data_IF_844069793404
#
_entry.id   IF_844069793404
#
_cell.length_a   1.000
_cell.length_b   1.000
_cell.length_c   1.000
_cell.angle_alpha   90.00
_cell.angle_beta   90.00
_cell.angle_gamma   90.00
#
_symmetry.space_group_name_H-M   'P 1'
#
loop_
_entity.id
_entity.type
_entity.pdbx_description
1 polymer ?
#
# COMPACT_ATOMS: atom_id res chain seq x y z
N UNK A 1 -2.85 26.11 -6.25
CA UNK A 1 -2.65 24.29 -6.85
C UNK A 1 -2.66 23.52 -6.10
N UNK A 2 -3.11 21.98 -5.80
CA UNK A 2 -3.70 21.17 -4.90
C UNK A 2 -2.20 20.84 -4.62
N UNK A 3 -1.52 20.66 -3.62
CA UNK A 3 -0.39 20.14 -3.01
C UNK A 3 0.04 18.70 -3.47
N UNK A 4 0.18 18.37 -4.70
CA UNK A 4 1.39 17.49 -4.98
C UNK A 4 2.25 16.90 -3.88
N UNK A 5 2.42 16.11 -2.78
CA UNK A 5 3.44 16.01 -2.08
C UNK A 5 4.88 16.13 -3.28
N UNK A 6 5.69 16.33 -2.77
CA UNK A 6 7.24 15.85 -3.83
C UNK A 6 7.38 14.35 -4.20
N UNK A 7 7.78 14.21 -5.13
CA UNK A 7 8.18 13.35 -5.37
C UNK A 7 9.62 12.98 -5.57
N UNK A 8 10.11 11.53 -5.09
CA UNK A 8 11.51 11.50 -4.92
C UNK A 8 11.72 10.26 -5.77
N UNK A 9 13.15 10.36 -6.56
CA UNK A 9 13.33 8.95 -7.11
C UNK A 9 14.74 8.17 -6.50
N UNK A 10 14.12 7.11 -5.74
CA UNK A 10 15.08 6.20 -4.45
C UNK A 10 14.79 4.73 -5.07
N UNK A 11 16.22 4.41 -5.05
CA UNK A 11 16.23 2.60 -5.59
C UNK A 11 15.39 2.44 -6.90
N UNK A 12 15.60 3.40 -8.08
CA UNK A 12 14.43 3.47 -9.12
C UNK A 12 13.03 3.32 -9.13
N UNK A 13 12.50 3.83 -8.05
CA UNK A 13 11.25 3.88 -8.29
C UNK A 13 10.77 5.72 -7.52
N UNK A 14 9.44 6.10 -7.86
CA UNK A 14 8.99 6.91 -7.71
C UNK A 14 8.43 7.27 -5.99
N UNK A 15 8.72 7.56 -5.42
CA UNK A 15 7.98 7.60 -3.85
C UNK A 15 7.69 8.98 -3.06
N UNK A 16 6.58 9.47 -2.48
CA UNK A 16 6.21 10.49 -2.51
C UNK A 16 7.07 10.90 -0.85
N UNK A 17 7.88 12.08 -0.72
CA UNK A 17 8.80 12.00 1.05
C UNK A 17 8.45 11.53 1.70
N UNK A 18 6.90 11.82 2.11
CA UNK A 18 6.48 11.21 3.54
C UNK A 18 6.15 9.77 3.55
N UNK A 19 5.87 9.34 2.43
CA UNK A 19 6.30 7.27 2.43
C UNK A 19 7.71 7.15 2.67
N UNK A 20 8.42 7.86 1.64
CA UNK A 20 9.89 7.46 1.91
C UNK A 20 10.37 7.51 3.17
N UNK A 21 10.36 8.74 3.88
CA UNK A 21 10.59 8.65 5.16
C UNK A 21 9.82 7.28 6.30
N UNK A 22 8.88 7.03 5.74
CA UNK A 22 8.06 5.52 6.39
C UNK A 22 8.89 4.70 6.07
N UNK A 23 9.39 4.58 4.76
CA UNK A 23 10.00 3.23 4.37
C UNK A 23 11.36 3.23 5.49
N UNK A 24 12.30 4.46 5.48
CA UNK A 24 13.50 4.43 5.51
C UNK A 24 13.34 4.15 7.53
N UNK A 25 12.46 5.11 8.28
CA UNK A 25 11.88 4.40 9.29
C UNK A 25 11.82 3.10 9.60
N UNK A 26 10.57 2.51 9.08
CA UNK A 26 10.26 1.22 8.94
C UNK A 26 11.70 -0.13 8.53
N UNK A 27 12.41 0.64 7.65
CA UNK A 27 13.93 -0.81 8.08
C UNK A 27 14.65 -0.13 9.48
N UNK A 28 14.52 0.61 9.54
CA UNK A 28 15.49 0.68 11.15
C UNK A 28 14.99 0.24 12.31
N UNK A 29 13.46 0.14 12.62
CA UNK A 29 12.83 0.07 13.47
C UNK A 29 12.08 -1.58 13.41
N UNK A 30 11.27 -1.93 12.25
CA UNK A 30 10.56 -2.52 12.27
C UNK A 30 10.79 -4.22 12.52
N UNK A 31 10.39 -4.55 13.26
CA UNK A 31 10.55 -5.73 13.98
C UNK A 31 9.64 -6.78 13.61
N UNK A 32 9.90 -7.54 12.88
CA UNK A 32 8.87 -8.66 12.11
C UNK A 32 8.98 -9.76 13.23
N UNK A 33 7.25 -10.26 12.95
CA UNK A 33 7.53 -11.70 13.83
C UNK A 33 7.06 -13.06 12.38
N UNK A 34 7.18 -13.94 12.37
CA UNK A 34 7.87 -15.20 12.07
C UNK A 34 5.80 -15.43 11.43
N UNK A 35 4.88 -14.80 12.18
CA UNK A 35 3.54 -15.68 11.41
C UNK A 35 3.02 -14.25 10.58
N UNK A 36 3.45 -13.04 10.47
CA UNK A 36 3.32 -11.88 10.19
C UNK A 36 2.56 -12.41 8.50
N UNK A 37 1.75 -11.23 8.25
CA UNK A 37 1.16 -11.56 6.66
C UNK A 37 1.41 -9.98 6.29
N UNK A 38 2.10 -9.61 5.33
CA UNK A 38 2.52 -8.64 4.34
C UNK A 38 1.72 -8.39 3.38
N UNK A 39 0.48 -7.53 2.96
CA UNK A 39 -0.46 -7.16 1.86
C UNK A 39 0.07 -6.00 1.03
N UNK A 40 0.62 -7.16 0.16
CA UNK A 40 1.41 -5.56 -1.35
C UNK A 40 0.80 -5.52 -2.59
N UNK A 41 0.54 -4.51 -2.59
CA UNK A 41 -0.02 -4.10 -4.06
C UNK A 41 0.49 -2.75 -4.79
N UNK A 42 0.72 -2.89 -5.89
CA UNK A 42 0.58 -1.38 -6.72
C UNK A 42 -0.84 -0.32 -6.07
N UNK A 43 -0.64 0.95 -5.95
CA UNK A 43 -1.62 1.38 -5.65
C UNK A 43 -3.07 1.17 -6.77
N UNK A 44 -4.10 0.90 -6.35
CA UNK A 44 -5.09 0.93 -7.37
C UNK A 44 -5.33 -0.57 -7.78
N UNK A 45 -4.82 -1.69 -7.15
CA UNK A 45 -4.45 -3.12 -7.69
C UNK A 45 -5.79 -3.78 -6.64
N UNK A 46 -6.74 -3.27 -6.29
CA UNK A 46 -7.11 -4.25 -5.36
C UNK A 46 -6.88 -4.25 -3.84
N UNK A 47 -6.36 -3.53 -3.37
CA UNK A 47 -5.53 -3.68 -2.40
C UNK A 47 -7.19 -3.18 -0.42
N UNK A 48 -8.22 -2.37 -0.95
CA UNK A 48 -9.15 -2.43 -0.41
C UNK A 48 -9.90 -3.92 -0.05
N UNK A 49 -10.07 -4.61 -1.42
CA UNK A 49 -10.49 -6.02 -1.36
C UNK A 49 -9.75 -6.91 -0.89
N UNK A 50 -8.53 -6.84 -0.67
CA UNK A 50 -7.23 -7.54 -0.03
C UNK A 50 -6.93 -7.61 1.42
N UNK A 51 -6.98 -6.44 2.02
CA UNK A 51 -7.34 -6.06 3.03
C UNK A 51 -8.31 -6.75 4.26
N UNK A 52 -9.91 -6.53 2.89
CA UNK A 52 -11.31 -7.00 3.61
C UNK A 52 -11.15 -8.62 3.95
N UNK A 53 -10.59 -9.51 2.40
CA UNK A 53 -10.66 -10.33 2.89
C UNK A 53 -9.41 -11.56 3.84
N UNK A 54 -7.94 -10.65 3.86
CA UNK A 54 -7.42 -11.19 5.16
C UNK A 54 -7.81 -11.15 6.81
N UNK A 55 -8.71 -9.41 6.46
CA UNK A 55 -9.12 -9.06 7.76
C UNK A 55 -10.05 -10.51 8.15
N UNK A 56 -10.98 -10.24 7.49
CA UNK A 56 -12.20 -11.46 7.75
C UNK A 56 -11.69 -12.88 7.90
N UNK A 57 -10.87 -13.14 7.03
CA UNK A 57 -10.14 -14.77 7.41
C UNK A 57 -9.73 -14.86 8.71
N UNK A 58 -8.84 -14.10 9.20
CA UNK A 58 -8.56 -14.19 10.22
C UNK A 58 -8.92 -13.73 11.28
N UNK A 59 -9.46 -13.02 11.77
CA UNK A 59 -10.97 -12.32 12.16
C UNK A 59 -12.03 -13.76 12.58
N UNK A 60 -12.48 -14.04 11.57
CA UNK A 60 -13.63 -15.32 10.93
C UNK A 60 -13.96 -16.34 12.49
N UNK A 61 -12.99 -16.73 13.18
CA UNK A 61 -13.92 -17.21 14.59
C UNK A 61 -13.70 -16.03 16.28
N UNK A 62 -13.18 -14.66 15.51
CA UNK A 62 -13.23 -13.75 16.68
C UNK A 62 -14.22 -12.66 16.78
N UNK A 63 -14.99 -12.49 15.65
CA UNK A 63 -16.64 -12.00 15.04
C UNK A 63 -17.48 -12.88 14.93
N UNK A 64 -18.73 -12.39 15.52
CA UNK A 64 -19.80 -13.02 15.04
C UNK A 64 -20.05 -12.40 13.78
N UNK A 65 -21.14 -12.89 11.85
CA UNK A 65 -21.14 -12.61 10.83
C UNK A 65 -21.38 -11.37 10.84
N UNK A 66 -22.69 -10.99 11.77
CA UNK A 66 -23.32 -9.69 11.65
C UNK A 66 -22.25 -8.63 12.64
N UNK A 67 -21.75 -8.85 13.62
CA UNK A 67 -21.05 -8.03 14.41
C UNK A 67 -19.79 -7.62 13.50
N UNK A 68 -19.16 -8.30 12.39
CA UNK A 68 -18.28 -8.31 11.82
C UNK A 68 -17.27 -6.92 11.81
N UNK A 69 -16.15 -6.23 12.24
CA UNK A 69 -15.36 -5.09 11.94
C UNK A 69 -15.65 -4.86 11.00
N UNK A 70 -15.19 -5.20 9.75
CA UNK A 70 -15.97 -4.70 8.43
C UNK A 70 -17.19 -4.12 8.19
N UNK A 71 -18.48 -4.31 8.24
CA UNK A 71 -19.51 -3.33 8.77
C UNK A 71 -19.41 -2.56 8.69
N UNK A 72 -18.85 -1.60 9.68
CA UNK A 72 -18.46 -0.33 10.47
C UNK A 72 -17.26 0.15 10.00
N UNK A 73 -16.25 -0.27 9.57
CA UNK A 73 -15.26 0.69 9.55
C UNK A 73 -14.42 -0.29 8.26
N UNK A 74 -13.82 0.83 7.80
CA UNK A 74 -13.11 0.74 6.54
C UNK A 74 -12.26 -0.48 6.33
N UNK A 75 -11.73 -1.17 5.50
CA UNK A 75 -10.64 -2.35 5.37
C UNK A 75 -9.40 -1.39 5.90
N UNK A 76 -8.82 -0.26 5.20
CA UNK A 76 -8.08 0.57 5.39
C UNK A 76 -7.16 0.56 6.68
N UNK A 77 -8.96 0.75 7.94
CA UNK A 77 -9.08 1.29 9.47
C UNK A 77 -8.37 -0.74 10.10
N UNK A 78 -8.94 -1.28 9.80
CA UNK A 78 -8.79 -2.66 9.84
C UNK A 78 -7.20 -3.75 9.77
N UNK A 79 -7.07 -3.29 8.84
CA UNK A 79 -5.29 -3.04 8.48
C UNK A 79 -4.86 -2.22 7.93
N UNK A 80 -3.68 -1.85 8.79
CA UNK A 80 -2.71 -0.66 8.33
C UNK A 80 -1.56 -0.62 7.27
N UNK A 81 -1.29 0.54 7.17
CA UNK A 81 0.04 0.72 5.88
C UNK A 81 1.22 0.67 6.59
N UNK A 82 1.79 0.23 6.70
CA UNK A 82 3.35 0.29 7.53
C UNK A 82 4.04 1.28 7.14
N UNK A 83 4.55 1.68 5.93
CA UNK A 83 5.15 3.01 5.70
C UNK A 83 4.25 3.85 6.40
N UNK A 84 2.96 4.01 6.31
CA UNK A 84 2.02 5.31 6.88
C UNK A 84 2.80 5.52 8.28
N UNK A 85 2.32 4.50 8.98
CA UNK A 85 1.96 4.44 10.49
C UNK A 85 3.27 4.89 11.46
N UNK A 86 4.43 4.49 9.98
CA UNK A 86 6.00 5.22 10.28
C UNK A 86 6.36 6.52 9.92
N UNK A 87 6.10 6.85 9.02
CA UNK A 87 6.04 8.12 8.27
C UNK A 87 5.20 9.35 9.63
N UNK A 88 4.15 8.76 10.44
CA UNK A 88 3.30 9.37 11.34
C UNK A 88 3.86 9.28 12.71
N UNK A 89 4.77 8.54 12.86
CA UNK A 89 5.16 8.18 14.19
C UNK A 89 4.20 7.51 15.01
N UNK A 90 4.03 6.48 14.76
CA UNK A 90 2.15 6.02 14.75
C UNK A 90 2.34 4.34 15.16
N UNK A 91 4.24 3.90 14.76
CA UNK A 91 4.61 2.67 14.51
C UNK A 91 3.99 1.49 15.62
N UNK A 92 4.13 1.87 16.75
CA UNK A 92 3.19 1.36 18.19
C UNK A 92 1.33 0.57 17.50
N UNK A 93 0.90 1.40 17.14
CA UNK A 93 -0.41 0.57 16.33
C UNK A 93 0.16 -0.48 15.85
N UNK A 94 1.00 -0.97 14.86
CA UNK A 94 1.43 -1.98 14.69
C UNK A 94 1.82 -2.98 15.61
N UNK A 95 2.33 -2.55 16.34
CA UNK A 95 2.80 -3.78 17.35
C UNK A 95 1.61 -4.24 18.48
N UNK A 96 0.47 -3.18 18.37
CA UNK A 96 -0.35 -3.83 19.46
C UNK A 96 -1.45 -4.78 18.56
N UNK A 97 -0.84 -5.01 17.33
CA UNK A 97 -1.73 -5.92 16.61
C UNK A 97 -0.84 -7.65 17.35
N UNK A 98 -2.23 -8.40 17.34
CA UNK A 98 -1.84 -9.56 17.98
C UNK A 98 -1.84 -10.09 16.77
N UNK A 99 -0.51 -11.38 17.02
CA UNK A 99 -0.04 -12.65 15.96
C UNK A 99 -1.35 -13.58 15.88
N UNK A 100 -1.45 -13.91 14.66
CA UNK A 100 -0.97 -13.23 13.74
C UNK A 100 -1.56 -11.99 12.62
N UNK A 101 -0.34 -11.41 12.94
CA UNK A 101 -0.61 -9.77 12.35
C UNK A 101 -0.79 -9.42 10.71
N UNK A 102 -2.12 -9.31 10.37
CA UNK A 102 -1.91 -8.32 8.53
C UNK A 102 -1.74 -6.77 8.25
N UNK A 103 -1.00 -7.05 8.00
CA UNK A 103 -0.29 -5.05 7.29
C UNK A 103 -0.34 -5.09 6.36
N UNK A 104 0.12 -3.98 5.52
CA UNK A 104 -0.27 -3.50 4.24
C UNK A 104 0.77 -2.60 3.77
N UNK A 105 1.57 -2.46 2.40
CA UNK A 105 2.44 -2.26 1.97
C UNK A 105 2.16 -1.42 0.60
N UNK A 106 2.42 -0.55 -0.47
CA UNK A 106 2.72 -0.07 -1.93
C UNK A 106 4.13 -0.18 -1.97
N UNK A 107 5.55 -0.44 -0.95
CA UNK A 107 6.59 -0.70 -1.40
C UNK A 107 6.60 -1.25 -2.28
N UNK A 108 8.24 -1.45 -3.76
CA UNK A 108 8.51 -2.37 -4.72
C UNK A 108 9.18 -3.29 -3.29
N UNK A 109 9.20 -4.56 -4.42
CA UNK A 109 10.13 -5.17 -3.37
C UNK A 109 11.60 -4.63 -3.04
N UNK A 110 12.44 -4.40 -3.50
CA UNK A 110 13.77 -3.77 -3.42
C UNK A 110 13.46 -2.99 -2.55
N UNK A 111 12.55 -2.07 -2.06
CA UNK A 111 12.49 -1.44 -0.59
C UNK A 111 11.58 -1.81 0.55
N UNK A 112 11.12 -2.95 0.17
CA UNK A 112 10.97 -3.45 1.79
C UNK A 112 12.24 -3.91 1.90
N UNK A 113 11.50 -3.78 3.81
CA UNK A 113 12.87 -3.91 4.81
C UNK A 113 13.31 -5.47 4.68
N UNK A 114 14.56 -6.04 4.50
CA UNK A 114 15.45 -6.61 5.11
C UNK A 114 14.45 -7.49 6.04
N UNK A 115 13.72 -7.40 7.25
CA UNK A 115 13.21 -7.91 8.13
C UNK A 115 12.02 -8.53 7.84
N UNK A 116 11.60 -8.11 6.64
CA UNK A 116 10.57 -8.69 5.91
C UNK A 116 10.92 -9.59 4.71
N UNK A 117 11.51 -9.22 4.22
CA UNK A 117 12.05 -10.11 3.16
C UNK A 117 13.40 -11.41 3.23
N UNK A 118 13.23 -11.22 4.16
CA UNK A 118 14.96 -12.20 4.41
C UNK A 118 14.55 -13.34 6.00
N UNK A 119 12.60 -13.12 5.81
CA UNK A 119 11.96 -13.79 7.29
C UNK A 119 10.97 -14.62 6.51
N UNK A 120 10.54 -15.40 8.08
CA UNK A 120 9.47 -16.19 7.51
C UNK A 120 8.24 -15.25 7.35
N UNK A 121 8.02 -13.94 7.39
CA UNK A 121 6.85 -13.06 7.01
C UNK A 121 6.47 -13.87 5.75
N UNK A 122 5.32 -14.08 5.49
CA UNK A 122 4.32 -14.11 4.27
C UNK A 122 3.78 -12.90 3.81
N UNK A 123 4.48 -13.02 2.37
CA UNK A 123 4.23 -11.90 1.51
C UNK A 123 2.92 -12.19 0.66
N UNK A 124 1.77 -11.79 0.36
CA UNK A 124 0.65 -11.48 0.05
C UNK A 124 0.52 -10.46 -1.31
N UNK A 125 0.78 -10.85 -2.38
CA UNK A 125 0.77 -9.56 -3.77
C UNK A 125 -0.49 -9.93 -4.55
N UNK A 126 -1.13 -8.56 -4.93
CA UNK A 126 -2.10 -8.41 -5.92
C UNK A 126 -1.64 -7.50 -6.63
N UNK A 127 -1.90 -8.00 -8.20
CA UNK A 127 -1.51 -6.99 -8.99
C UNK A 127 -2.97 -7.09 -10.33
N UNK A 128 -3.13 -5.78 -11.18
CA UNK A 128 -4.45 -5.85 -12.10
C UNK A 128 -3.48 -5.42 -13.38
N UNK A 129 -4.55 -5.42 -14.52
CA UNK A 129 -4.19 -5.40 -15.57
C UNK A 129 -4.03 -3.06 -15.43
N UNK A 130 -2.62 -2.66 -15.90
CA UNK A 130 -2.47 -1.79 -15.69
C UNK A 130 -3.13 -0.53 -16.21
N UNK A 131 -3.70 -1.44 -17.69
CA UNK A 131 -4.91 -0.18 -18.65
C UNK A 131 -6.35 0.30 -17.51
N UNK A 132 -6.58 -0.84 -16.56
CA UNK A 132 -7.47 -0.82 -15.49
C UNK A 132 -6.98 0.42 -13.87
N UNK A 133 -6.19 -0.33 -13.76
CA UNK A 133 -5.20 0.62 -12.56
C UNK A 133 -5.34 2.38 -13.17
N UNK A 134 -4.84 2.36 -14.63
CA UNK A 134 -5.08 3.87 -14.81
C UNK A 134 -6.47 4.49 -14.54
N UNK A 135 -7.65 3.61 -14.93
CA UNK A 135 -9.09 4.19 -14.78
C UNK A 135 -8.99 4.52 -13.31
N UNK A 136 -8.80 3.05 -12.29
CA UNK A 136 -9.00 3.61 -11.37
C UNK A 136 -8.08 4.77 -10.38
N UNK A 137 -7.14 4.65 -10.70
CA UNK A 137 -6.21 6.18 -10.72
C UNK A 137 -6.72 7.39 -11.30
N UNK A 138 -7.45 7.68 -12.14
CA UNK A 138 -8.07 8.61 -12.88
C UNK A 138 -9.24 9.23 -11.83
N UNK A 139 -10.46 8.16 -11.19
CA UNK A 139 -11.43 8.58 -10.73
C UNK A 139 -11.09 8.57 -9.01
N UNK A 140 -9.83 7.83 -8.84
CA UNK A 140 -9.31 8.28 -7.36
C UNK A 140 -9.22 9.75 -7.08
N UNK A 141 -8.49 9.77 -8.13
CA UNK A 141 -7.78 11.20 -8.47
C UNK A 141 -8.60 12.51 -8.39
N UNK A 142 -9.62 12.41 -8.78
CA UNK A 142 -10.72 13.14 -9.17
C UNK A 142 -11.46 13.06 -7.77
N UNK A 143 -11.53 12.04 -7.29
CA UNK A 143 -12.39 12.36 -5.73
C UNK A 143 -11.67 12.91 -4.29
N UNK A 144 -9.94 12.49 -4.33
CA UNK A 144 -9.55 13.40 -3.56
C UNK A 144 -9.06 14.54 -4.11
N UNK A 145 -9.03 15.00 -5.17
CA UNK A 145 -8.50 16.51 -5.02
C UNK A 145 -10.05 17.45 -5.20
N UNK A 146 -11.13 17.03 -5.12
CA UNK A 146 -12.15 17.17 -5.03
C UNK A 146 -12.66 18.08 -6.16
N UNK A 147 -12.43 17.53 -7.66
CA UNK A 147 -13.25 17.89 -8.37
C UNK A 147 -12.15 18.21 -10.01
N UNK A 148 -12.96 18.03 -11.18
CA UNK A 148 -12.17 18.35 -12.86
C UNK A 148 -10.76 19.23 -12.43
N UNK A 149 -11.75 20.22 -12.16
CA UNK A 149 -10.32 21.48 -12.66
C UNK A 149 -9.06 21.74 -11.59
N UNK A 150 -9.25 20.47 -10.75
CA UNK A 150 -7.61 20.36 -9.76
C UNK A 150 -7.00 19.02 -10.35
N UNK A 151 -7.55 18.40 -11.19
CA UNK A 151 -7.01 16.98 -11.12
C UNK A 151 -5.79 17.21 -12.85
N UNK A 152 -4.58 16.11 -12.93
CA UNK A 152 -4.30 16.31 -14.28
C UNK A 152 -5.07 15.69 -15.33
N UNK A 153 -4.91 15.76 -16.19
CA UNK A 153 -5.81 15.08 -17.81
C UNK A 153 -5.27 13.85 -17.80
N UNK A 154 -6.41 13.20 -18.01
CA UNK A 154 -6.42 11.27 -18.46
C UNK A 154 -5.58 11.49 -19.12
N UNK A 155 -4.70 12.38 -20.15
CA UNK A 155 -3.71 11.47 -21.04
C UNK A 155 -1.95 12.18 -19.89
N UNK A 156 -2.25 13.06 -19.11
CA UNK A 156 -0.88 13.32 -18.27
C UNK A 156 -1.07 12.08 -17.32
N UNK A 157 -1.84 11.54 -16.68
CA UNK A 157 -2.12 9.98 -15.93
C UNK A 157 -1.71 9.09 -16.65
N UNK A 158 -1.73 8.84 -17.74
CA UNK A 158 -1.78 8.04 -18.72
C UNK A 158 -0.23 8.11 -19.34
N UNK A 159 0.42 8.87 -19.34
CA UNK A 159 1.82 9.35 -20.04
C UNK A 159 2.64 8.98 -18.51
N UNK A 160 2.37 9.41 -17.70
CA UNK A 160 2.75 9.53 -16.08
C UNK A 160 2.94 7.81 -15.65
N UNK A 161 1.87 7.07 -16.04
CA UNK A 161 1.53 5.54 -15.51
C UNK A 161 3.13 5.08 -16.97
N UNK A 162 2.96 5.25 -17.99
CA UNK A 162 3.21 4.75 -18.89
C UNK A 162 5.05 4.71 -18.63
N UNK A 163 5.56 6.18 -18.66
CA UNK A 163 6.68 6.62 -17.98
C UNK A 163 7.26 5.92 -16.92
N UNK A 164 6.19 5.29 -16.53
CA UNK A 164 6.71 5.12 -14.68
C UNK A 164 7.29 5.77 -13.47
N UNK A 165 6.53 7.21 -14.05
CA UNK A 165 6.77 9.19 -13.38
C UNK A 165 5.94 8.98 -12.25
N UNK A 166 5.33 7.79 -11.32
CA UNK A 166 4.07 7.86 -10.92
C UNK A 166 4.27 7.47 -8.90
N UNK A 167 3.17 7.63 -8.46
CA UNK A 167 3.60 6.75 -6.74
C UNK A 167 4.09 5.54 -6.97
N UNK A 168 4.96 4.97 -6.31
CA UNK A 168 5.34 3.36 -6.46
C UNK A 168 6.02 3.15 -7.84
N UNK A 169 5.93 3.90 -8.64
CA UNK A 169 6.13 3.30 -10.22
C UNK A 169 7.57 3.30 -10.30
N UNK A 170 8.18 2.56 -11.22
CA UNK A 170 7.42 2.18 -12.72
C UNK A 170 6.43 1.00 -12.55
N UNK A 171 5.07 1.19 -12.81
CA UNK A 171 4.38 -0.03 -12.45
C UNK A 171 4.85 -1.46 -12.76
N UNK A 172 5.81 -1.85 -13.81
CA UNK A 172 6.58 -2.94 -14.96
C UNK A 172 7.07 -3.07 -13.85
N UNK A 173 8.44 -2.53 -13.08
CA UNK A 173 9.22 -2.90 -12.31
C UNK A 173 8.72 -3.19 -10.94
N UNK A 174 7.79 -2.81 -10.01
CA UNK A 174 6.57 -2.69 -9.41
C UNK A 174 6.73 -4.39 -9.20
N UNK A 175 5.57 -4.92 -10.08
CA UNK A 175 5.04 -6.50 -10.49
C UNK A 175 6.56 -7.13 -10.62
N UNK A 176 7.16 -7.01 -11.40
CA UNK A 176 8.48 -7.69 -11.78
C UNK A 176 9.44 -8.10 -10.80
N UNK A 177 9.70 -7.29 -9.88
CA UNK A 177 9.61 -7.60 -8.57
C UNK A 177 9.34 -8.25 -7.46
N UNK A 178 8.34 -8.60 -7.85
CA UNK A 178 6.98 -9.14 -6.64
C UNK A 178 6.80 -10.75 -7.45
N UNK A 179 6.93 -11.07 -8.73
CA UNK A 179 7.08 -12.17 -9.39
C UNK A 179 7.98 -12.86 -9.39
N UNK A 180 9.34 -12.62 -9.69
CA UNK A 180 10.73 -12.87 -9.62
C UNK A 180 11.31 -13.37 -8.11
#
# INVERSE_FOLDING_TARGET
MPHFHPMLLYKDFWIAKFMLRGALAMEQQFKSRPTDIVLVSFPKSGTTWLKAMIFATLTRTSYPLDQHPLHTHNPHECVPFIEREFSTGRSQIIEAIPSPRAMSSHLPFSILPKTITDSDCRIVYVWRNPKDVLVSMWHFTEKIMGGADKIPTFERLYDSLCQGVNGFGPIWNHVLGYWE
#
